data_IF_834602411015
#
_entry.id   IF_834602411015
#
_cell.length_a   1.000
_cell.length_b   1.000
_cell.length_c   1.000
_cell.angle_alpha   90.00
_cell.angle_beta   90.00
_cell.angle_gamma   90.00
#
_symmetry.space_group_name_H-M   'P 1'
#
loop_
_entity.id
_entity.type
_entity.pdbx_description
1 polymer ?
#
# COMPACT_ATOMS: atom_id res chain seq x y z
N UNK A 1 -12.07 -8.40 -14.25
CA UNK A 1 -11.56 -7.44 -13.04
C UNK A 1 -11.53 -6.05 -13.25
N UNK A 2 -12.49 -4.95 -13.45
CA UNK A 2 -12.49 -3.50 -13.24
C UNK A 2 -11.31 -3.06 -12.69
N UNK A 3 -11.13 -1.80 -12.86
CA UNK A 3 -9.95 -1.11 -12.67
C UNK A 3 -11.13 -0.18 -11.48
N UNK A 4 -10.06 0.84 -11.29
CA UNK A 4 -10.65 1.41 -9.98
C UNK A 4 -11.14 2.68 -10.23
N UNK A 5 -11.97 3.60 -10.79
CA UNK A 5 -12.26 4.81 -11.01
C UNK A 5 -11.74 6.00 -9.81
N UNK A 6 -10.57 7.05 -10.52
CA UNK A 6 -11.06 8.25 -9.41
C UNK A 6 -11.30 9.28 -10.12
N UNK A 7 -11.96 9.92 -10.49
CA UNK A 7 -12.52 11.22 -11.31
C UNK A 7 -12.78 10.78 -12.60
N UNK A 8 -12.65 11.15 -13.61
CA UNK A 8 -12.22 10.78 -14.66
C UNK A 8 -11.56 9.50 -15.46
N UNK A 9 -10.79 9.32 -14.31
CA UNK A 9 -9.46 8.11 -14.43
C UNK A 9 -9.96 6.93 -14.63
N UNK A 10 -9.54 5.60 -15.37
CA UNK A 10 -10.02 4.48 -14.31
C UNK A 10 -8.44 3.68 -14.84
N UNK A 11 -7.94 3.22 -13.81
CA UNK A 11 -7.07 2.20 -13.47
C UNK A 11 -7.05 0.61 -14.45
N UNK A 12 -5.97 -0.01 -15.13
CA UNK A 12 -7.04 -0.85 -15.93
C UNK A 12 -6.47 -1.92 -14.75
N UNK A 13 -6.06 -2.29 -13.67
CA UNK A 13 -5.83 -3.20 -12.51
C UNK A 13 -6.45 -2.66 -11.20
N UNK A 14 -7.26 -3.13 -10.44
CA UNK A 14 -7.91 -2.87 -9.27
C UNK A 14 -7.01 -3.17 -7.72
N UNK A 15 -5.92 -2.34 -8.61
CA UNK A 15 -4.48 -2.35 -7.01
C UNK A 15 -4.21 -0.79 -7.31
N UNK A 16 -4.19 -0.54 -6.09
CA UNK A 16 -3.15 0.68 -5.49
C UNK A 16 -1.70 0.11 -4.63
N UNK A 17 -0.93 0.44 -5.36
CA UNK A 17 0.42 0.36 -4.36
C UNK A 17 0.21 1.51 -3.15
N UNK A 18 0.11 0.41 -1.80
CA UNK A 18 0.60 1.48 -0.55
C UNK A 18 1.70 2.20 -0.27
N UNK A 19 1.61 3.85 -0.23
CA UNK A 19 2.61 4.55 0.28
C UNK A 19 3.06 4.00 1.50
N UNK A 20 4.90 4.17 1.15
CA UNK A 20 5.84 3.55 2.16
C UNK A 20 6.82 4.49 2.55
N UNK A 21 6.88 5.34 3.50
CA UNK A 21 7.83 5.67 4.14
C UNK A 21 8.64 5.66 5.38
N UNK A 22 10.23 6.56 4.98
CA UNK A 22 10.40 7.47 4.65
C UNK A 22 11.54 6.77 2.84
N UNK A 23 10.88 6.94 2.34
CA UNK A 23 12.13 6.78 1.09
C UNK A 23 11.83 5.44 0.17
N UNK A 24 10.81 4.51 0.63
CA UNK A 24 10.53 3.45 0.13
C UNK A 24 9.82 3.80 -1.46
N UNK A 25 9.05 3.99 -1.17
CA UNK A 25 7.57 4.22 -2.65
C UNK A 25 8.28 6.02 -2.75
N UNK A 26 8.92 5.87 -3.96
CA UNK A 26 9.14 7.75 -4.71
C UNK A 26 8.83 7.61 -6.09
N UNK A 27 9.56 8.16 -6.67
CA UNK A 27 8.63 8.36 -8.18
C UNK A 27 9.06 6.92 -9.31
N UNK A 28 10.31 6.19 -8.48
CA UNK A 28 10.20 4.88 -9.16
C UNK A 28 9.78 3.87 -9.57
N UNK A 29 9.22 3.44 -7.72
CA UNK A 29 8.15 2.09 -7.64
C UNK A 29 6.96 2.92 -7.88
N UNK A 30 6.02 4.58 -7.74
CA UNK A 30 4.71 4.91 -7.87
C UNK A 30 4.73 5.03 -9.48
N UNK A 31 5.85 5.26 -10.48
CA UNK A 31 5.92 5.64 -11.77
C UNK A 31 5.50 4.27 -12.44
N UNK A 32 6.30 3.18 -12.12
CA UNK A 32 6.30 2.28 -12.53
C UNK A 32 5.09 1.20 -12.63
N UNK A 33 4.44 1.27 -10.93
CA UNK A 33 3.07 0.64 -10.81
C UNK A 33 1.88 1.40 -11.76
N UNK A 34 1.95 2.81 -12.01
CA UNK A 34 1.05 3.19 -12.70
C UNK A 34 0.98 3.05 -13.98
N UNK A 35 2.56 2.82 -14.30
CA UNK A 35 2.93 2.24 -16.07
C UNK A 35 2.62 0.87 -16.04
N UNK A 36 2.21 0.19 -15.36
CA UNK A 36 1.85 -1.09 -15.74
C UNK A 36 0.15 -1.17 -15.59
N UNK A 37 0.15 0.31 -14.84
CA UNK A 37 -1.45 0.20 -14.99
C UNK A 37 -2.56 -0.29 -13.64
N UNK A 38 -1.87 0.00 -12.30
CA UNK A 38 -2.08 0.19 -11.38
C UNK A 38 -2.11 1.69 -10.88
N UNK A 39 -2.35 2.09 -9.32
CA UNK A 39 -2.05 3.30 -9.02
C UNK A 39 -1.02 3.31 -8.13
N UNK A 40 -0.16 4.41 -8.60
CA UNK A 40 0.94 4.49 -8.02
C UNK A 40 1.16 5.71 -6.41
N UNK A 41 1.28 5.22 -5.92
CA UNK A 41 1.32 6.05 -4.45
C UNK A 41 2.82 6.25 -3.80
N UNK A 42 3.11 7.98 -4.12
CA UNK A 42 4.81 8.25 -2.97
C UNK A 42 4.23 8.54 -1.97
N UNK A 43 5.21 8.33 -1.09
CA UNK A 43 4.80 8.35 0.48
C UNK A 43 5.51 10.20 0.56
N UNK A 44 4.79 10.63 1.10
CA UNK A 44 5.35 12.52 1.62
C UNK A 44 5.96 12.30 2.89
N UNK A 45 6.01 11.13 3.56
CA UNK A 45 6.71 10.58 4.85
C UNK A 45 8.26 11.19 5.02
N UNK A 46 9.01 12.58 5.16
CA UNK A 46 10.31 12.83 5.03
C UNK A 46 10.66 12.41 3.37
N UNK A 47 9.35 12.74 2.66
CA UNK A 47 10.19 13.07 1.18
C UNK A 47 10.84 13.55 0.59
N UNK A 48 11.40 15.14 1.17
CA UNK A 48 12.73 15.73 1.12
C UNK A 48 13.98 15.07 1.22
N UNK A 49 14.13 14.30 1.99
CA UNK A 49 15.20 13.52 2.73
C UNK A 49 16.61 13.70 2.02
N UNK A 50 16.87 13.42 1.04
CA UNK A 50 17.88 13.43 -0.01
C UNK A 50 17.85 15.02 -0.47
N UNK A 51 17.35 15.95 -0.08
CA UNK A 51 17.27 17.60 -0.27
C UNK A 51 18.67 18.29 0.56
N UNK A 52 19.37 18.99 -0.18
CA UNK A 52 21.22 19.43 0.58
C UNK A 52 20.87 19.75 1.77
N UNK A 53 19.48 20.57 2.28
CA UNK A 53 19.07 21.48 2.87
C UNK A 53 18.01 20.39 3.67
N UNK A 54 18.11 19.19 4.01
CA UNK A 54 16.84 19.16 4.59
C UNK A 54 17.25 18.63 5.99
N UNK A 55 18.59 18.31 6.48
CA UNK A 55 18.90 18.44 7.69
C UNK A 55 18.80 20.04 8.27
N UNK A 56 18.65 20.79 7.52
CA UNK A 56 18.65 22.34 8.40
C UNK A 56 17.42 23.05 8.46
N UNK A 57 16.38 22.59 7.05
CA UNK A 57 14.90 22.65 7.12
C UNK A 57 14.12 21.91 6.17
N UNK A 58 13.72 20.83 7.27
CA UNK A 58 13.20 19.61 6.43
C UNK A 58 11.84 19.74 5.84
N UNK A 59 11.18 21.03 6.67
CA UNK A 59 9.77 21.29 6.22
C UNK A 59 9.64 22.19 4.58
N UNK A 60 10.92 22.99 4.43
CA UNK A 60 10.85 23.30 2.81
C UNK A 60 11.39 22.22 1.73
N UNK A 61 12.84 21.78 2.50
CA UNK A 61 12.83 20.36 1.88
C UNK A 61 11.70 19.19 1.26
N UNK A 62 10.72 18.90 2.00
CA UNK A 62 9.55 17.99 1.87
C UNK A 62 9.03 18.62 1.14
N UNK A 63 8.35 19.86 1.24
CA UNK A 63 7.70 20.62 -0.22
C UNK A 63 7.92 21.10 -1.74
N UNK A 64 9.17 21.22 -1.56
CA UNK A 64 10.08 21.30 -3.08
C UNK A 64 9.86 19.43 -3.28
N UNK A 65 10.10 18.72 -2.69
CA UNK A 65 10.51 17.33 -3.32
C UNK A 65 8.57 16.90 -3.52
N UNK A 66 7.73 17.50 -3.08
CA UNK A 66 6.78 16.62 -3.52
C UNK A 66 6.21 17.09 -4.79
N UNK A 67 6.91 18.22 -5.39
CA UNK A 67 6.58 18.52 -6.94
C UNK A 67 7.90 17.76 -8.08
N UNK A 68 8.67 17.65 -7.36
CA UNK A 68 10.09 17.26 -8.23
C UNK A 68 9.50 15.74 -8.52
N UNK A 69 8.93 14.71 -7.11
CA UNK A 69 8.94 13.56 -7.25
C UNK A 69 7.58 13.22 -8.07
N UNK A 70 6.74 13.78 -7.89
CA UNK A 70 5.41 13.62 -8.91
C UNK A 70 5.84 14.50 -10.39
N UNK A 71 6.45 15.00 -10.34
CA UNK A 71 7.20 15.23 -12.36
C UNK A 71 7.60 13.81 -12.56
N UNK A 72 9.28 13.50 -12.09
CA UNK A 72 9.57 12.45 -12.52
C UNK A 72 8.92 10.98 -12.78
N UNK A 73 7.80 10.49 -11.56
CA UNK A 73 6.92 9.45 -11.69
C UNK A 73 6.11 9.83 -13.05
N UNK A 74 5.94 11.16 -13.28
CA UNK A 74 4.91 11.68 -14.70
C UNK A 74 5.75 11.09 -15.51
N UNK A 75 7.16 11.25 -15.76
CA UNK A 75 7.83 11.49 -17.14
C UNK A 75 7.70 9.49 -17.00
N UNK A 76 7.56 8.68 -16.17
CA UNK A 76 7.71 7.12 -16.07
C UNK A 76 6.20 6.89 -16.83
N UNK A 77 5.30 7.18 -16.57
CA UNK A 77 3.62 7.02 -16.49
C UNK A 77 2.98 8.37 -16.78
N UNK A 78 2.92 8.87 -18.02
CA UNK A 78 2.27 10.16 -18.47
C UNK A 78 0.95 9.95 -18.52
N UNK A 79 0.11 9.14 -18.59
CA UNK A 79 -1.06 8.59 -18.44
C UNK A 79 -1.63 7.93 -17.27
N UNK A 80 -0.26 7.38 -16.09
CA UNK A 80 -0.88 6.78 -15.46
C UNK A 80 -1.53 7.45 -14.21
N UNK A 81 -2.38 7.10 -13.16
CA UNK A 81 -3.05 7.75 -11.94
C UNK A 81 -1.89 7.35 -10.59
N UNK A 82 -1.34 8.77 -10.34
CA UNK A 82 -0.12 9.06 -9.16
C UNK A 82 -0.69 10.14 -8.16
N UNK A 83 -0.42 9.12 -7.12
CA UNK A 83 -1.10 9.91 -6.06
C UNK A 83 -0.33 10.27 -4.77
N UNK A 84 -0.66 10.41 -3.63
CA UNK A 84 0.65 10.67 -2.09
C UNK A 84 -0.37 9.85 -1.35
N UNK A 85 0.22 9.18 -0.41
CA UNK A 85 -0.08 9.18 0.89
C UNK A 85 0.67 10.14 1.79
N UNK A 86 -0.59 10.49 2.81
CA UNK A 86 -0.22 11.88 4.05
C UNK A 86 -1.02 11.08 5.31
N UNK A 87 0.29 11.36 5.90
CA UNK A 87 -0.05 10.53 7.75
C UNK A 87 -0.44 12.47 8.25
N UNK A 88 -1.61 12.17 8.60
CA UNK A 88 -2.35 12.59 9.73
C UNK A 88 -1.52 13.34 10.70
N UNK A 89 -0.39 12.49 11.50
CA UNK A 89 0.42 12.84 12.11
C UNK A 89 1.37 13.84 12.13
N UNK A 90 1.89 13.93 10.84
CA UNK A 90 2.89 14.58 10.58
C UNK A 90 2.62 16.34 10.92
N UNK A 91 3.41 16.99 11.79
CA UNK A 91 3.76 18.66 11.81
C UNK A 91 2.89 19.27 10.90
N UNK A 92 3.37 18.98 9.88
CA UNK A 92 3.61 19.79 8.78
C UNK A 92 2.34 19.29 7.32
N UNK A 93 1.47 18.53 7.89
CA UNK A 93 0.23 17.94 7.39
C UNK A 93 -0.74 18.92 6.16
N UNK A 94 -0.92 20.05 7.15
CA UNK A 94 -1.69 21.13 5.81
C UNK A 94 -0.71 21.43 4.70
N UNK A 95 0.15 21.41 4.90
CA UNK A 95 1.05 22.40 3.98
C UNK A 95 1.24 21.29 3.09
N UNK A 96 1.82 20.17 3.79
CA UNK A 96 1.90 19.22 2.41
C UNK A 96 0.93 18.69 1.57
N UNK A 97 -0.40 18.67 2.34
CA UNK A 97 -1.85 17.96 1.45
C UNK A 97 -1.81 19.49 0.58
N UNK A 98 -2.11 20.47 1.09
CA UNK A 98 -1.90 21.82 0.21
C UNK A 98 -0.77 21.74 -1.17
N UNK A 99 0.43 21.61 -0.74
CA UNK A 99 1.55 21.27 -1.97
C UNK A 99 0.79 20.24 -2.71
N UNK A 100 0.68 18.74 -2.57
CA UNK A 100 0.16 17.66 -3.31
C UNK A 100 -0.86 18.30 -4.21
N UNK A 101 -1.93 19.25 -3.88
CA UNK A 101 -2.93 19.64 -4.74
C UNK A 101 -2.39 20.83 -5.68
N UNK A 102 -1.57 21.62 -4.95
CA UNK A 102 -0.87 22.44 -5.86
C UNK A 102 0.05 22.10 -7.11
N UNK A 103 0.46 20.60 -6.97
CA UNK A 103 1.22 19.72 -8.11
C UNK A 103 -0.02 18.94 -8.57
N UNK A 104 -1.09 19.26 -8.85
CA UNK A 104 -1.90 18.20 -9.56
C UNK A 104 -1.71 16.69 -9.41
N UNK A 105 -2.12 16.53 -8.02
CA UNK A 105 -2.20 14.66 -7.32
C UNK A 105 -3.14 14.48 -8.17
N UNK A 106 -3.43 13.12 -8.81
CA UNK A 106 -4.92 12.28 -9.00
C UNK A 106 -5.39 11.93 -7.78
N UNK A 107 -4.61 11.72 -7.06
CA UNK A 107 -5.11 11.07 -5.41
C UNK A 107 -4.57 11.20 -3.87
N UNK A 108 -5.13 11.85 -3.03
CA UNK A 108 -4.56 11.64 -1.59
C UNK A 108 -4.99 10.68 -0.82
N UNK A 109 -4.57 9.72 -0.91
CA UNK A 109 -4.27 8.61 0.41
C UNK A 109 -4.13 9.27 2.02
N UNK A 110 -4.57 9.75 3.12
CA UNK A 110 -4.55 10.06 4.41
C UNK A 110 -5.02 9.00 5.01
N UNK A 111 -4.28 8.86 6.70
CA UNK A 111 -4.39 7.68 7.33
C UNK A 111 -3.05 8.38 8.66
N UNK A 112 -2.76 7.35 9.40
CA UNK A 112 -2.16 7.52 10.57
C UNK A 112 -2.52 8.69 11.84
N UNK A 113 -4.45 7.91 11.60
CA UNK A 113 -5.31 9.46 12.32
C UNK A 113 -6.23 9.60 11.26
N UNK A 114 -7.20 10.28 11.97
CA UNK A 114 -8.56 11.06 11.26
C UNK A 114 -8.57 12.04 10.25
N UNK A 115 -8.35 12.04 8.94
CA UNK A 115 -7.99 13.12 8.33
C UNK A 115 -9.60 14.00 8.39
N UNK A 116 -9.71 14.41 9.36
CA UNK A 116 -10.83 15.60 9.57
C UNK A 116 -11.32 16.65 9.19
N UNK A 117 -10.22 16.93 8.61
CA UNK A 117 -10.21 18.67 7.37
C UNK A 117 -9.60 18.59 6.06
N UNK A 118 -9.65 16.98 5.85
CA UNK A 118 -8.99 16.99 4.44
C UNK A 118 -9.87 17.77 3.33
N UNK A 119 -11.25 17.41 3.01
CA UNK A 119 -12.05 18.21 1.85
C UNK A 119 -12.03 19.60 1.66
N UNK A 120 -11.30 20.25 3.50
CA UNK A 120 -11.01 21.71 2.73
C UNK A 120 -10.04 22.29 1.53
N UNK A 121 -9.23 21.09 1.76
CA UNK A 121 -7.78 21.45 0.87
C UNK A 121 -8.53 21.07 -0.71
N UNK A 122 -9.13 19.99 -0.70
CA UNK A 122 -9.25 19.96 -2.40
C UNK A 122 -10.90 20.37 -3.34
N UNK A 123 -11.46 21.28 -2.29
CA UNK A 123 -12.80 21.81 -3.01
C UNK A 123 -12.39 22.59 -4.32
N UNK A 124 -13.10 22.97 -4.78
CA UNK A 124 -12.66 23.00 -6.31
C UNK A 124 -11.84 22.70 -7.34
N UNK A 125 -10.95 21.83 -6.78
CA UNK A 125 -10.03 21.15 -7.49
C UNK A 125 -10.14 19.26 -8.25
N UNK A 126 -9.49 19.18 -9.19
CA UNK A 126 -9.68 17.98 -9.72
C UNK A 126 -9.28 16.62 -8.53
N UNK A 127 -8.26 16.75 -7.61
CA UNK A 127 -7.44 15.77 -6.63
C UNK A 127 -8.74 14.99 -5.97
N UNK A 128 -8.29 14.39 -5.80
CA UNK A 128 -9.70 12.60 -5.22
C UNK A 128 -8.86 12.75 -3.87
N UNK A 129 -9.74 12.22 -2.62
CA UNK A 129 -9.27 12.37 -1.39
C UNK A 129 -9.82 10.96 -0.81
N UNK A 130 -8.86 9.96 -0.30
CA UNK A 130 -9.44 8.35 0.11
C UNK A 130 -8.75 8.38 1.84
N UNK A 131 -9.56 8.45 2.57
CA UNK A 131 -9.16 8.49 3.90
C UNK A 131 -8.93 7.16 4.13
N UNK A 132 -8.09 6.67 5.13
CA UNK A 132 -7.88 5.53 5.77
C UNK A 132 -8.98 5.12 6.74
N UNK A 133 -9.48 3.87 7.41
CA UNK A 133 -9.76 3.95 8.06
C UNK A 133 -9.95 2.16 9.07
N UNK A 134 -10.30 1.83 9.93
CA UNK A 134 -10.00 0.82 10.25
C UNK A 134 -11.11 0.39 11.20
N UNK A 135 -12.56 1.06 11.27
CA UNK A 135 -13.88 0.27 11.79
C UNK A 135 -14.60 1.34 11.02
N UNK A 136 -16.20 0.65 10.98
CA UNK A 136 -17.57 1.51 10.92
C UNK A 136 -17.30 2.88 11.73
N UNK A 137 -17.05 2.78 13.20
CA UNK A 137 -17.14 3.66 13.77
C UNK A 137 -16.38 4.83 13.30
N UNK A 138 -15.35 4.52 13.02
CA UNK A 138 -14.15 5.76 12.22
C UNK A 138 -14.68 6.57 11.14
N UNK A 139 -15.19 5.45 10.24
CA UNK A 139 -16.05 5.89 8.65
C UNK A 139 -17.10 6.76 9.14
N UNK A 140 -17.90 6.48 10.27
CA UNK A 140 -19.22 7.32 10.36
C UNK A 140 -18.67 8.49 11.25
N UNK A 141 -17.69 8.60 11.97
CA UNK A 141 -17.05 9.91 12.88
C UNK A 141 -16.84 10.97 11.50
N UNK A 142 -16.04 10.47 10.22
CA UNK A 142 -15.08 11.04 9.78
C UNK A 142 -16.36 11.59 8.44
N UNK A 143 -17.37 10.70 7.84
CA UNK A 143 -18.44 10.95 6.65
C UNK A 143 -19.12 12.13 7.40
N UNK A 144 -19.63 11.74 9.08
CA UNK A 144 -20.35 12.75 9.57
C UNK A 144 -19.41 14.43 9.29
N UNK A 145 -18.40 14.62 9.44
CA UNK A 145 -17.90 15.49 9.79
C UNK A 145 -18.13 16.42 8.36
N UNK A 146 -17.10 15.09 7.51
CA UNK A 146 -17.19 15.93 5.96
C UNK A 146 -18.66 16.10 5.30
N UNK A 147 -19.74 15.47 5.67
CA UNK A 147 -21.64 15.97 5.03
C UNK A 147 -21.32 17.38 5.59
N UNK A 148 -21.26 17.62 7.06
CA UNK A 148 -22.21 18.64 7.70
C UNK A 148 -21.44 19.81 7.42
N UNK A 149 -19.84 19.79 7.36
CA UNK A 149 -18.79 20.86 8.03
C UNK A 149 -18.28 21.42 6.14
N UNK A 150 -18.26 20.38 4.84
CA UNK A 150 -17.93 20.60 3.78
C UNK A 150 -18.79 20.25 2.89
N UNK A 151 -19.73 19.56 2.81
CA UNK A 151 -20.64 18.99 1.89
C UNK A 151 -20.00 18.21 0.92
N UNK A 152 -19.16 17.19 1.79
CA UNK A 152 -18.39 16.31 0.68
C UNK A 152 -18.76 14.91 0.99
N UNK A 153 -18.32 13.77 0.11
CA UNK A 153 -17.92 12.61 0.48
C UNK A 153 -16.85 11.95 0.13
N UNK A 154 -16.41 10.74 0.68
CA UNK A 154 -14.79 10.69 0.13
C UNK A 154 -15.05 10.10 -1.41
N UNK A 155 -14.16 9.90 -1.82
CA UNK A 155 -13.93 9.73 -3.37
C UNK A 155 -13.83 8.22 -3.15
N UNK A 156 -13.39 7.45 -2.39
CA UNK A 156 -12.71 6.49 -2.20
C UNK A 156 -12.65 6.21 -0.71
N UNK A 157 -12.86 4.72 0.07
CA UNK A 157 -12.35 4.48 1.06
C UNK A 157 -11.20 3.59 1.19
N UNK A 158 -10.13 3.71 2.03
CA UNK A 158 -9.44 2.87 2.07
C UNK A 158 -9.64 1.58 3.39
N UNK A 159 -9.54 0.59 3.31
CA UNK A 159 -9.50 -0.10 5.03
C UNK A 159 -8.45 -1.05 5.06
N UNK A 160 -7.91 -0.32 6.06
CA UNK A 160 -6.85 -1.03 6.73
C UNK A 160 -6.31 -2.20 7.71
N UNK A 161 -6.53 -3.13 7.91
CA UNK A 161 -6.53 -4.48 8.56
C UNK A 161 -5.49 -4.50 9.39
N UNK A 162 -5.85 -5.69 10.14
CA UNK A 162 -4.68 -5.64 11.67
C UNK A 162 -3.64 -6.37 10.69
N UNK A 163 -3.75 -6.99 9.78
CA UNK A 163 -2.40 -7.42 9.38
C UNK A 163 -0.81 -6.40 8.24
N UNK A 164 -1.43 -5.33 8.30
CA UNK A 164 -0.79 -4.12 8.00
C UNK A 164 0.29 -4.22 8.12
N UNK A 165 1.37 -3.67 7.00
CA UNK A 165 2.99 -3.01 7.73
C UNK A 165 2.97 -1.69 8.33
N UNK A 166 3.87 -0.97 8.89
CA UNK A 166 4.10 -0.02 9.92
C UNK A 166 2.96 0.67 10.82
N UNK A 167 2.02 1.70 10.77
CA UNK A 167 1.50 1.93 12.26
C UNK A 167 0.11 1.23 11.78
N UNK A 168 -0.37 0.59 12.80
CA UNK A 168 -1.39 0.07 12.81
C UNK A 168 -2.72 1.04 13.19
N UNK A 169 -3.95 0.87 12.67
CA UNK A 169 -4.51 2.03 13.39
C UNK A 169 -5.83 0.53 14.17
N UNK A 170 -5.08 -0.27 15.11
CA UNK A 170 -5.51 -0.99 16.04
C UNK A 170 -4.57 -1.28 17.20
N UNK A 171 -5.52 -1.34 18.46
CA UNK A 171 -4.54 -1.87 19.67
C UNK A 171 -4.06 -3.08 19.74
N UNK A 172 -2.80 -2.87 20.28
CA UNK A 172 -2.47 -4.69 20.27
C UNK A 172 -2.56 -5.60 20.73
N UNK A 173 -3.56 -5.51 21.41
CA UNK A 173 -4.47 -6.66 22.30
C UNK A 173 -5.74 -6.90 21.12
N UNK A 174 -5.60 -6.13 20.19
CA UNK A 174 -6.81 -6.44 19.52
C UNK A 174 -6.40 -7.17 18.05
N UNK A 175 -5.06 -6.96 17.40
CA UNK A 175 -4.65 -7.20 16.43
C UNK A 175 -5.35 -8.92 16.15
N UNK A 176 -5.51 -9.43 17.11
CA UNK A 176 -5.64 -11.12 16.39
C UNK A 176 -6.76 -11.55 17.16
N UNK A 177 -7.73 -10.20 17.36
CA UNK A 177 -9.08 -10.79 17.26
C UNK A 177 -10.33 -10.68 16.23
N UNK A 178 -11.07 -11.55 16.31
CA UNK A 178 -11.89 -12.06 15.53
C UNK A 178 -12.31 -10.67 15.04
N UNK A 179 -13.43 -10.16 15.34
CA UNK A 179 -13.98 -8.83 15.01
C UNK A 179 -13.19 -8.30 14.32
N UNK A 180 -11.49 -8.25 14.80
CA UNK A 180 -10.93 -7.03 13.95
C UNK A 180 -10.33 -7.54 12.47
N UNK A 181 -10.62 -8.94 12.08
CA UNK A 181 -10.23 -9.54 11.05
C UNK A 181 -10.84 -8.62 9.87
N UNK A 182 -10.00 -8.80 8.80
CA UNK A 182 -9.74 -7.83 7.79
C UNK A 182 -11.27 -8.01 7.07
N UNK A 183 -11.65 -9.37 6.47
CA UNK A 183 -13.29 -9.65 6.49
C UNK A 183 -14.44 -9.26 7.12
N UNK A 184 -14.30 -9.39 8.07
CA UNK A 184 -15.54 -8.82 9.36
C UNK A 184 -15.41 -7.18 9.10
N UNK A 185 -14.34 -6.64 9.35
CA UNK A 185 -14.56 -5.47 8.73
C UNK A 185 -14.36 -4.44 7.39
N UNK A 186 -14.48 -5.50 6.28
CA UNK A 186 -14.58 -5.12 5.35
C UNK A 186 -16.54 -5.51 4.62
N UNK A 187 -16.94 -6.44 5.17
CA UNK A 187 -18.23 -6.83 5.43
C UNK A 187 -19.23 -5.78 5.72
N UNK A 188 -18.89 -5.16 7.21
CA UNK A 188 -19.33 -4.44 7.71
C UNK A 188 -19.46 -2.95 7.28
N UNK A 189 -17.91 -2.02 6.74
CA UNK A 189 -17.46 -0.81 5.94
C UNK A 189 -18.72 -1.23 4.46
N UNK A 190 -18.55 -1.86 3.46
CA UNK A 190 -19.44 -2.04 2.59
C UNK A 190 -20.84 -2.14 2.86
N UNK A 191 -21.72 -2.58 3.77
CA UNK A 191 -22.61 -2.59 4.30
C UNK A 191 -23.11 -0.67 4.61
N UNK A 192 -22.14 0.02 5.21
CA UNK A 192 -22.25 0.82 5.48
C UNK A 192 -21.94 1.89 4.06
N UNK A 193 -20.93 2.10 3.20
CA UNK A 193 -20.95 2.43 1.99
C UNK A 193 -21.89 2.13 1.39
N UNK A 194 -22.53 1.27 0.96
CA UNK A 194 -24.04 1.06 0.18
C UNK A 194 -25.45 1.84 0.70
N UNK A 195 -25.37 1.87 2.16
CA UNK A 195 -26.63 3.07 2.80
C UNK A 195 -26.09 4.70 2.41
N UNK A 196 -24.92 4.99 2.20
CA UNK A 196 -24.20 6.36 1.94
C UNK A 196 -24.16 6.29 0.37
N UNK A 197 -24.20 5.71 -0.81
CA UNK A 197 -24.29 5.63 -2.22
C UNK A 197 -25.59 5.76 -2.26
N UNK A 198 -26.36 4.61 -1.78
CA UNK A 198 -28.13 4.80 -1.44
C UNK A 198 -28.87 6.46 -1.48
N UNK A 199 -28.31 7.27 -0.68
CA UNK A 199 -28.72 8.24 0.50
C UNK A 199 -28.31 9.46 -1.04
N UNK A 200 -26.77 9.53 -1.30
CA UNK A 200 -26.31 10.43 -2.23
C UNK A 200 -26.18 10.12 -3.35
N UNK A 201 -26.31 9.08 -4.09
CA UNK A 201 -25.92 8.98 -5.41
C UNK A 201 -24.60 8.46 -6.10
N UNK A 202 -23.89 9.23 -5.06
CA UNK A 202 -22.31 8.65 -4.97
C UNK A 202 -21.55 7.47 -4.86
N UNK A 203 -21.41 7.02 -6.06
CA UNK A 203 -20.62 6.01 -5.97
C UNK A 203 -19.01 5.91 -5.39
N UNK A 204 -18.84 4.70 -4.08
CA UNK A 204 -17.39 5.31 -3.06
C UNK A 204 -16.43 3.89 -3.28
N UNK A 205 -15.90 3.79 -4.10
CA UNK A 205 -15.14 2.61 -4.31
C UNK A 205 -14.87 2.08 -2.82
N UNK A 206 -14.85 1.10 -2.76
CA UNK A 206 -13.87 0.48 -1.50
C UNK A 206 -12.91 -0.36 -1.59
N UNK A 207 -11.11 0.11 -1.12
CA UNK A 207 -10.22 -0.79 -1.44
C UNK A 207 -10.00 -1.46 0.11
N UNK A 208 -9.17 -2.55 0.03
CA UNK A 208 -8.82 -3.01 1.10
C UNK A 208 -7.36 -3.45 1.45
N UNK A 209 -6.71 -3.32 2.23
CA UNK A 209 -5.57 -3.38 2.85
C UNK A 209 -5.19 -4.14 3.88
N UNK A 210 -3.83 -5.06 4.11
CA UNK A 210 -3.40 -5.26 5.02
C UNK A 210 -3.43 -6.74 4.90
N UNK A 211 -2.38 -7.40 4.89
CA UNK A 211 -2.49 -8.86 4.91
C UNK A 211 -3.02 -9.32 2.87
N UNK A 212 -3.35 -8.83 2.33
CA UNK A 212 -3.42 -9.12 0.67
C UNK A 212 -1.66 -9.53 -0.19
N UNK A 213 -1.50 -10.43 -0.67
CA UNK A 213 -0.04 -10.84 -1.11
C UNK A 213 -0.11 -11.12 -2.79
N UNK A 214 -1.29 -12.12 -3.03
CA UNK A 214 -1.00 -13.13 -3.99
C UNK A 214 -2.77 -12.55 -4.55
N UNK A 215 -2.93 -13.23 -6.50
CA UNK A 215 -4.15 -13.29 -6.78
C UNK A 215 -5.43 -13.93 -6.05
N UNK A 216 -5.16 -14.59 -4.99
CA UNK A 216 -5.90 -15.33 -4.88
C UNK A 216 -6.93 -14.86 -3.99
N UNK A 217 -5.89 -14.16 -2.79
CA UNK A 217 -6.27 -12.95 -1.84
C UNK A 217 -6.96 -11.50 -2.61
N UNK A 218 -6.62 -11.25 -3.57
CA UNK A 218 -7.55 -10.29 -4.20
C UNK A 218 -8.58 -10.50 -4.88
N UNK A 219 -9.05 -12.10 -5.24
CA UNK A 219 -10.35 -12.36 -5.88
C UNK A 219 -11.09 -12.85 -4.94
N UNK A 220 -10.40 -13.08 -3.25
CA UNK A 220 -10.90 -13.23 -2.42
C UNK A 220 -12.08 -12.22 -2.09
N UNK A 221 -11.33 -10.97 -1.94
CA UNK A 221 -11.87 -9.49 -1.34
C UNK A 221 -12.89 -8.69 -2.45
N UNK A 222 -12.61 -9.04 -3.85
CA UNK A 222 -12.98 -8.87 -4.64
C UNK A 222 -14.46 -9.69 -4.93
N UNK A 223 -14.54 -10.74 -4.19
CA UNK A 223 -15.67 -11.56 -4.31
C UNK A 223 -16.44 -11.08 -3.20
N UNK A 224 -15.75 -10.41 -2.09
CA UNK A 224 -16.69 -9.98 -0.91
C UNK A 224 -17.46 -8.59 -1.29
N UNK A 225 -17.39 -8.01 -2.55
CA UNK A 225 -17.64 -6.53 -2.66
C UNK A 225 -16.74 -5.14 -2.88
N UNK A 226 -15.30 -5.43 -2.31
CA UNK A 226 -14.07 -4.40 -2.46
C UNK A 226 -14.00 -4.25 -4.14
N UNK A 227 -13.76 -2.78 -4.49
CA UNK A 227 -13.84 -2.64 -5.18
C UNK A 227 -12.04 -2.48 -5.93
N UNK A 228 -11.36 -2.60 -5.12
CA UNK A 228 -9.91 -3.28 -5.34
C UNK A 228 -9.09 -3.41 -4.48
N UNK A 229 -7.61 -3.47 -4.25
CA UNK A 229 -6.98 -3.71 -2.92
C UNK A 229 -5.67 -3.11 -2.97
N UNK A 230 -5.10 -2.50 -1.54
CA UNK A 230 -3.84 -1.64 -1.93
C UNK A 230 -2.89 -2.77 -1.22
N UNK A 231 -1.40 -2.93 -1.88
CA UNK A 231 -0.36 -3.56 -1.03
C UNK A 231 1.05 -2.86 -1.28
N UNK A 232 1.32 -2.82 -0.18
CA UNK A 232 3.06 -2.82 -0.44
C UNK A 232 3.84 -3.72 0.22
N UNK A 233 3.98 -4.50 0.95
CA UNK A 233 4.50 -5.66 0.92
C UNK A 233 5.48 -6.24 0.43
N UNK A 234 4.89 -6.45 -0.66
CA UNK A 234 5.55 -6.93 -2.41
C UNK A 234 6.17 -6.07 -3.14
N UNK A 235 5.48 -5.08 -2.84
CA UNK A 235 6.35 -4.18 -3.44
C UNK A 235 7.88 -3.35 -3.16
N UNK A 236 8.10 -3.36 -2.07
CA UNK A 236 9.15 -3.54 -1.48
C UNK A 236 10.23 -4.02 -1.80
N UNK A 237 10.09 -5.86 -2.27
CA UNK A 237 11.06 -6.88 -3.20
C UNK A 237 10.91 -6.37 -4.46
N UNK A 238 10.93 -5.46 -5.15
CA UNK A 238 10.92 -5.19 -6.60
C UNK A 238 12.65 -3.99 -6.87
N UNK A 239 12.52 -4.19 -8.28
CA UNK A 239 13.59 -3.70 -8.92
C UNK A 239 13.34 -1.66 -8.69
N UNK A 240 12.45 -1.56 -8.94
CA UNK A 240 11.46 -0.17 -8.88
C UNK A 240 11.40 0.51 -7.49
N UNK A 241 11.25 -0.37 -6.44
CA UNK A 241 11.35 0.40 -4.98
C UNK A 241 12.35 1.24 -4.83
N UNK A 242 12.59 2.33 -4.52
CA UNK A 242 13.37 3.35 -4.25
C UNK A 242 14.33 2.94 -3.50
N UNK A 243 13.75 2.01 -2.40
CA UNK A 243 14.69 1.67 -1.12
C UNK A 243 16.47 1.32 -1.69
N UNK A 244 17.24 1.21 -0.95
CA UNK A 244 18.38 0.68 -1.03
C UNK A 244 18.62 -0.60 -1.35
N UNK A 245 19.47 -1.71 -1.85
CA UNK A 245 19.38 -3.37 -2.11
C UNK A 245 19.18 -3.74 -0.56
N UNK A 246 19.62 -3.33 0.52
CA UNK A 246 20.22 -3.97 1.74
C UNK A 246 18.96 -3.86 2.36
N UNK A 247 18.11 -2.81 2.40
CA UNK A 247 16.69 -2.63 2.61
C UNK A 247 15.98 -3.75 1.94
N UNK A 248 15.82 -3.83 0.51
CA UNK A 248 15.05 -4.80 -0.45
C UNK A 248 15.73 -6.48 0.26
N UNK A 249 16.78 -7.02 0.34
CA UNK A 249 17.43 -7.94 0.74
C UNK A 249 16.85 -8.12 2.60
N UNK A 250 16.33 -7.50 3.08
CA UNK A 250 15.94 -7.71 4.45
C UNK A 250 14.79 -7.88 4.28
N UNK A 251 13.86 -7.80 3.69
CA UNK A 251 12.51 -8.44 3.45
C UNK A 251 12.73 -10.14 2.65
N UNK A 252 13.61 -10.14 1.90
CA UNK A 252 13.61 -11.10 1.26
C UNK A 252 14.20 -12.76 2.51
N UNK A 253 15.17 -11.97 2.89
CA UNK A 253 15.51 -12.56 4.22
C UNK A 253 15.00 -12.91 5.19
N UNK A 254 13.75 -11.94 5.30
CA UNK A 254 12.75 -12.18 6.41
C UNK A 254 12.21 -13.58 6.81
N UNK A 255 11.77 -13.59 7.75
CA UNK A 255 11.10 -15.00 8.07
C UNK A 255 9.81 -14.76 8.88
N UNK A 256 9.09 -15.36 9.00
CA UNK A 256 7.55 -14.89 10.04
C UNK A 256 7.95 -14.51 11.77
N UNK A 257 8.98 -15.29 12.29
CA UNK A 257 9.83 -15.48 13.51
C UNK A 257 10.25 -13.91 13.51
N UNK A 258 10.63 -12.80 12.29
CA UNK A 258 11.23 -11.99 12.20
C UNK A 258 10.39 -10.55 12.46
N UNK A 259 9.01 -10.53 12.59
CA UNK A 259 8.34 -9.81 12.36
C UNK A 259 7.96 -9.65 14.02
N UNK A 260 8.56 -8.40 14.50
CA UNK A 260 7.96 -7.72 16.05
C UNK A 260 6.51 -6.46 15.83
N UNK A 261 5.85 -6.60 16.57
CA UNK A 261 4.97 -5.12 16.83
C UNK A 261 5.50 -4.43 18.16
N UNK A 262 5.82 -3.37 17.53
CA UNK A 262 6.66 -2.00 18.49
C UNK A 262 6.22 -0.94 18.76
N UNK A 263 6.24 -0.17 19.96
CA UNK A 263 6.29 1.00 20.40
C UNK A 263 6.22 2.44 19.47
N UNK A 264 5.41 2.53 18.60
CA UNK A 264 6.16 4.05 17.69
C UNK A 264 6.33 5.04 18.15
N UNK A 265 6.80 5.89 17.98
CA UNK A 265 7.18 7.54 18.63
C UNK A 265 6.16 8.04 18.11
N UNK A 266 5.11 7.70 17.23
CA UNK A 266 3.90 8.38 16.73
C UNK A 266 2.57 8.41 18.00
N UNK A 267 2.99 7.22 18.32
CA UNK A 267 1.42 6.84 19.63
C UNK A 267 0.95 5.59 19.31
N UNK A 268 1.34 5.17 18.08
CA UNK A 268 0.89 4.03 17.48
C UNK A 268 1.69 2.63 17.63
N UNK A 269 0.75 1.64 17.66
CA UNK A 269 1.68 0.40 17.37
C UNK A 269 2.17 0.61 16.00
N UNK A 270 3.55 -0.44 15.84
CA UNK A 270 3.74 -0.56 14.66
C UNK A 270 4.04 -1.97 14.05
N UNK A 271 4.53 -2.79 13.19
CA UNK A 271 4.87 -3.67 12.65
C UNK A 271 5.89 -3.71 11.48
N UNK A 272 7.01 -4.50 12.47
CA UNK A 272 8.36 -4.34 11.66
C UNK A 272 9.36 -5.30 11.57
N UNK A 273 10.27 -5.56 11.48
CA UNK A 273 11.07 -6.55 11.00
C UNK A 273 12.03 -5.91 12.91
N UNK A 274 12.15 -7.37 13.47
CA UNK A 274 13.08 -7.23 14.34
C UNK A 274 14.45 -7.59 14.21
N UNK A 275 14.90 -6.46 13.67
CA UNK A 275 16.41 -6.27 13.71
C UNK A 275 17.14 -5.49 14.80
N UNK A 276 18.69 -5.84 14.88
CA UNK A 276 19.42 -4.86 16.04
C UNK A 276 18.85 -3.77 16.45
N UNK A 277 18.76 -2.84 16.18
CA UNK A 277 17.79 -1.64 15.83
C UNK A 277 16.50 -1.74 17.09
N UNK A 278 15.76 -2.66 16.94
CA UNK A 278 14.32 -2.79 17.79
C UNK A 278 14.50 -3.99 18.27
N UNK A 279 15.47 -4.79 18.97
CA UNK A 279 15.94 -5.19 19.92
C UNK A 279 16.60 -4.12 20.92
N UNK A 280 17.39 -3.40 20.75
CA UNK A 280 18.41 -2.30 21.56
C UNK A 280 17.23 -1.43 21.89
N UNK A 281 16.34 -0.89 20.83
CA UNK A 281 14.91 0.25 21.28
C UNK A 281 14.08 -0.54 22.20
N UNK A 282 13.88 -2.06 22.34
CA UNK A 282 13.10 -2.28 23.29
C UNK A 282 13.64 -2.67 24.45
N UNK A 283 15.09 -2.39 24.90
CA UNK A 283 15.84 -2.75 26.18
C UNK A 283 15.89 -1.06 26.42
N UNK A 284 16.35 -0.33 25.68
CA UNK A 284 16.85 1.26 26.35
C UNK A 284 16.26 1.94 25.16
N UNK A 285 16.40 3.42 25.41
CA UNK A 285 16.10 4.67 25.11
C UNK A 285 17.21 4.43 23.89
N UNK A 286 17.35 5.26 22.30
CA UNK A 286 18.31 5.63 21.85
C UNK A 286 18.60 6.98 21.65
N UNK A 287 19.87 7.50 21.97
CA UNK A 287 20.32 8.73 22.24
C UNK A 287 19.70 9.61 20.67
N UNK A 288 18.58 10.73 21.01
CA UNK A 288 18.16 11.79 20.11
C UNK A 288 19.55 12.86 20.45
N UNK A 289 20.24 12.73 18.68
CA UNK A 289 21.03 14.08 18.45
C UNK A 289 20.60 15.02 17.98
N UNK A 290 19.42 15.06 17.59
CA UNK A 290 18.61 16.06 16.37
C UNK A 290 16.68 15.58 16.55
N UNK A 291 15.85 16.51 16.58
CA UNK A 291 15.09 16.41 16.11
C UNK A 291 14.35 17.32 14.90
N UNK A 292 13.68 16.38 14.43
CA UNK A 292 13.37 17.15 12.98
C UNK A 292 11.82 17.39 12.96
N UNK A 293 11.17 17.86 13.83
CA UNK A 293 9.78 18.24 13.92
C UNK A 293 8.55 17.52 13.22
N UNK A 294 8.78 15.96 13.09
CA UNK A 294 8.25 15.65 12.20
C UNK A 294 7.21 15.06 12.19
N UNK A 295 7.02 14.75 13.36
CA UNK A 295 5.29 14.19 14.02
C UNK A 295 4.87 15.24 15.52
N UNK A 296 3.46 15.09 15.15
CA UNK A 296 2.65 16.49 16.45
C UNK A 296 2.55 16.03 17.39
N UNK A 297 2.53 14.60 17.97
CA UNK A 297 2.81 14.11 19.01
C UNK A 297 4.20 13.62 20.03
N UNK A 298 4.88 13.77 19.09
CA UNK A 298 6.28 13.66 19.20
C UNK A 298 6.62 14.34 20.36
N UNK A 299 7.24 13.41 21.28
CA UNK A 299 8.49 14.40 22.98
C UNK A 299 9.51 13.95 22.36
N UNK A 300 10.41 14.76 22.10
CA UNK A 300 12.33 13.64 22.52
C UNK A 300 12.19 13.62 23.63
N UNK A 301 11.84 14.25 24.37
CA UNK A 301 12.33 13.73 26.22
C UNK A 301 11.74 12.00 26.18
N UNK A 302 10.99 11.94 25.80
CA UNK A 302 9.75 10.78 26.04
C UNK A 302 9.72 9.82 25.06
N UNK A 303 10.66 9.85 23.80
CA UNK A 303 10.93 9.28 22.61
C UNK A 303 11.37 8.04 22.50
N UNK A 304 11.34 7.14 22.17
CA UNK A 304 12.52 5.94 22.48
C UNK A 304 13.04 6.00 21.49
N UNK A 305 13.04 7.05 20.48
CA UNK A 305 14.64 7.28 18.95
C UNK A 305 13.28 8.19 18.76
N UNK A 306 14.64 8.39 17.55
CA UNK A 306 13.89 9.55 16.52
C UNK A 306 13.80 8.79 14.87
N UNK A 307 11.98 8.74 14.73
CA UNK A 307 11.68 8.07 13.84
C UNK A 307 12.24 7.91 12.56
N UNK A 308 12.20 9.47 12.32
CA UNK A 308 13.11 9.88 10.70
C UNK A 308 14.18 9.51 10.45
N UNK A 309 15.10 9.49 11.79
CA UNK A 309 16.44 9.30 11.84
C UNK A 309 16.64 7.82 11.32
N UNK A 310 15.76 6.90 12.30
CA UNK A 310 15.67 5.86 12.11
C UNK A 310 15.18 4.92 11.06
N UNK A 311 14.33 5.99 9.93
CA UNK A 311 13.70 5.57 8.83
C UNK A 311 14.80 5.93 7.35
N UNK A 312 15.49 6.77 7.62
CA UNK A 312 16.20 7.41 7.03
C UNK A 312 17.48 6.25 6.85
N UNK A 313 18.12 6.16 8.21
CA UNK A 313 18.81 4.90 8.14
C UNK A 313 19.03 3.57 7.24
N UNK A 314 17.18 3.06 6.78
CA UNK A 314 16.60 1.80 7.39
C UNK A 314 17.38 1.71 5.42
N UNK A 315 16.38 2.84 4.94
CA UNK A 315 16.35 3.16 3.10
C UNK A 315 17.87 3.49 2.51
N UNK A 316 18.56 4.30 3.40
CA UNK A 316 20.04 4.29 2.72
C UNK A 316 20.45 2.95 2.72
N UNK A 317 20.58 1.82 3.34
CA UNK A 317 20.91 0.34 3.81
C UNK A 317 21.58 -0.01 5.56
N UNK A 318 21.57 1.34 6.17
CA UNK A 318 22.11 0.48 7.37
C UNK A 318 20.90 0.30 8.59
N UNK A 319 21.15 -1.24 7.76
CA UNK A 319 19.45 -1.90 8.27
C UNK A 319 19.50 -2.03 9.40
N UNK A 320 20.84 -2.09 10.41
CA UNK A 320 21.22 -2.75 11.63
C UNK A 320 21.13 -1.71 12.75
N UNK A 321 21.31 0.07 12.53
CA UNK A 321 20.40 0.87 13.29
C UNK A 321 19.10 1.36 12.74
N UNK A 322 18.61 1.23 11.52
CA UNK A 322 17.50 1.37 10.66
C UNK A 322 16.13 1.15 11.37
N UNK A 323 15.15 1.61 11.22
CA UNK A 323 13.66 0.81 11.24
C UNK A 323 13.09 0.17 9.71
N UNK A 324 12.60 -0.71 9.80
CA UNK A 324 12.16 -1.62 8.73
C UNK A 324 11.00 -1.82 8.81
N UNK A 325 10.16 -1.06 8.43
CA UNK A 325 8.65 -1.64 8.38
C UNK A 325 8.24 -2.67 7.85
N UNK A 326 7.18 -3.66 8.28
CA UNK A 326 6.69 -4.71 7.21
C UNK A 326 5.25 -5.19 7.25
N UNK A 327 4.39 -5.83 6.37
CA UNK A 327 3.53 -6.53 6.55
C UNK A 327 3.56 -7.85 6.78
N UNK A 328 2.35 -8.67 7.50
CA UNK A 328 2.64 -9.97 8.22
C UNK A 328 2.67 -11.01 7.37
N UNK A 329 3.11 -10.59 5.92
CA UNK A 329 2.96 -11.62 4.80
C UNK A 329 4.67 -11.15 4.19
N UNK A 330 5.78 -10.62 5.12
CA UNK A 330 7.22 -10.30 4.60
C UNK A 330 7.47 -11.50 4.37
N UNK A 331 7.71 -12.90 5.37
CA UNK A 331 8.45 -14.26 5.43
C UNK A 331 7.79 -15.27 3.99
N UNK A 332 6.87 -14.67 3.12
CA UNK A 332 6.42 -15.24 1.62
C UNK A 332 7.37 -14.63 0.55
N UNK A 333 8.34 -13.60 0.81
CA UNK A 333 9.13 -12.83 -0.04
C UNK A 333 10.21 -13.62 0.25
N UNK A 334 10.88 -14.34 -1.10
CA UNK A 334 12.02 -14.89 -1.34
C UNK A 334 12.91 -14.38 -2.07
N UNK A 335 12.45 -13.46 -3.38
CA UNK A 335 13.17 -12.92 -4.64
C UNK A 335 12.79 -11.44 -4.54
N UNK A 336 13.71 -10.41 -5.28
CA UNK A 336 13.39 -9.06 -6.08
C UNK A 336 13.25 -9.49 -6.86
N UNK A 337 11.94 -9.13 -7.56
CA UNK A 337 11.08 -9.43 -8.18
C UNK A 337 11.65 -7.92 -9.39
N UNK A 338 10.46 -7.40 -10.62
CA UNK A 338 10.09 -6.46 -11.57
C UNK A 338 8.75 -6.10 -11.09
N UNK A 339 8.13 -4.70 -11.07
CA UNK A 339 6.79 -4.19 -10.89
C UNK A 339 5.90 -4.75 -11.65
N UNK A 340 6.55 -5.36 -13.08
CA UNK A 340 5.96 -5.79 -14.56
C UNK A 340 5.42 -7.23 -14.31
N UNK A 341 6.29 -8.09 -13.88
CA UNK A 341 6.24 -9.48 -13.43
C UNK A 341 5.47 -9.45 -11.98
N UNK A 342 5.58 -8.78 -10.84
CA UNK A 342 4.56 -9.05 -10.03
C UNK A 342 3.17 -8.58 -10.48
N UNK A 343 3.30 -7.63 -11.59
CA UNK A 343 1.82 -7.43 -12.33
C UNK A 343 0.97 -8.67 -13.09
N UNK A 344 1.68 -8.90 -13.36
CA UNK A 344 1.54 -10.08 -14.12
C UNK A 344 1.10 -11.41 -13.43
N UNK A 345 1.78 -11.27 -12.12
CA UNK A 345 1.31 -12.77 -11.25
C UNK A 345 0.29 -12.55 -10.04
N UNK A 346 0.23 -11.40 -9.98
CA UNK A 346 -1.19 -10.59 -9.24
C UNK A 346 -2.52 -10.43 -10.42
N UNK A 347 -2.40 -10.26 -11.38
CA UNK A 347 -3.33 -10.53 -12.61
C UNK A 347 -2.84 -11.38 -13.59
N UNK A 348 -3.09 -12.73 -13.62
CA UNK A 348 -2.47 -13.58 -14.85
C UNK A 348 -3.90 -13.45 -15.78
N UNK A 349 -3.51 -13.26 -16.99
CA UNK A 349 -4.30 -12.94 -18.14
C UNK A 349 -4.38 -14.48 -18.46
N UNK A 350 -5.68 -14.58 -18.08
CA UNK A 350 -6.37 -15.72 -18.51
C UNK A 350 -5.92 -16.35 -20.28
N UNK A 351 -5.25 -17.07 -20.59
CA UNK A 351 -5.28 -17.46 -21.39
C UNK A 351 -6.48 -18.33 -22.17
N UNK A 352 -7.39 -18.07 -23.11
CA UNK A 352 -8.68 -18.45 -23.42
C UNK A 352 -8.38 -19.94 -23.72
N UNK A 353 -9.35 -20.57 -23.14
CA UNK A 353 -9.19 -22.05 -23.31
C UNK A 353 -9.19 -22.42 -24.95
N UNK A 354 -7.99 -22.73 -25.37
CA UNK A 354 -7.85 -23.40 -26.66
C UNK A 354 -8.61 -24.69 -26.69
N UNK A 355 -10.16 -24.32 -26.77
CA UNK A 355 -11.27 -25.32 -26.83
C UNK A 355 -11.14 -26.46 -28.42
N UNK A 356 -9.45 -27.14 -28.04
CA UNK A 356 -9.27 -28.35 -29.03
C UNK A 356 -9.19 -29.20 -28.18
N UNK A 357 -10.06 -29.97 -27.59
CA UNK A 357 -10.08 -31.57 -27.40
C UNK A 357 -9.85 -32.02 -28.87
N UNK A 358 -8.57 -32.31 -29.21
CA UNK A 358 -8.18 -33.24 -29.89
C UNK A 358 -8.94 -34.44 -29.25
N UNK A 359 -9.97 -35.08 -30.06
CA UNK A 359 -10.90 -36.35 -30.28
C UNK A 359 -9.44 -37.18 -30.52
N UNK A 360 -8.75 -38.19 -29.71
CA UNK A 360 -7.89 -39.05 -29.68
C UNK A 360 -8.54 -39.76 -30.90
N UNK A 361 -8.86 -40.90 -31.87
CA UNK A 361 -9.43 -41.43 -32.84
C UNK A 361 -9.11 -42.43 -31.84
N UNK A 362 -10.26 -43.79 -31.28
CA UNK A 362 -10.19 -44.58 -30.64
C UNK A 362 -9.93 -45.73 -32.00
N UNK A 363 -8.79 -46.17 -31.16
CA UNK A 363 -8.12 -47.88 -31.46
C UNK A 363 -9.25 -48.63 -31.26
N UNK A 364 -9.76 -49.43 -32.28
CA UNK A 364 -10.26 -50.09 -32.42
C UNK A 364 -11.13 -50.94 -33.39
N UNK A 365 -9.48 -51.79 -34.33
CA UNK A 365 -9.92 -52.52 -35.11
C UNK A 365 -9.30 -53.48 -35.17
N UNK A 366 -9.81 -54.49 -34.51
CA UNK A 366 -9.48 -56.54 -34.17
C UNK A 366 -8.69 -56.67 -35.38
N UNK A 367 -7.24 -57.12 -35.54
CA UNK A 367 -6.77 -57.80 -36.66
C UNK A 367 -6.89 -59.50 -36.11
N UNK A 368 -7.77 -60.41 -37.15
CA UNK A 368 -8.18 -61.79 -36.72
C UNK A 368 -7.34 -62.35 -37.56
N UNK A 369 -6.67 -63.26 -37.18
CA UNK A 369 -5.30 -64.07 -37.37
C UNK A 369 -6.01 -65.48 -37.86
N UNK A 370 -6.68 -65.10 -39.60
CA UNK A 370 -6.77 -66.79 -39.94
C UNK A 370 -5.53 -67.24 -41.02
N UNK A 371 -5.33 -68.21 -40.81
CA UNK A 371 -4.19 -68.87 -41.22
C UNK A 371 -4.63 -69.69 -42.43
N UNK A 372 -4.14 -70.01 -43.75
CA UNK A 372 -3.85 -70.93 -43.95
C UNK A 372 -2.84 -71.20 -45.00
N UNK A 373 -2.15 -72.69 -45.20
CA UNK A 373 -0.90 -72.57 -45.79
C UNK A 373 -1.58 -73.35 -47.17
N UNK A 374 -0.39 -72.94 -48.27
CA UNK A 374 -0.29 -73.37 -49.50
C UNK A 374 0.52 -73.61 -50.26
N UNK A 375 1.53 -74.94 -50.22
CA UNK A 375 2.10 -74.95 -50.86
C UNK A 375 1.97 -75.38 -52.51
N UNK A 376 3.07 -74.93 -53.00
CA UNK A 376 4.10 -75.68 -54.43
C UNK A 376 4.12 -74.48 -55.39
N UNK A 377 4.95 -74.47 -55.74
CA UNK A 377 5.82 -74.93 -56.74
C UNK A 377 7.61 -73.95 -57.24
#
# INVERSE_FOLDING_TARGET
>A
MNGIKIGEKISKFPLIQGGMGVGVSMHQLAGAVAKEGGIGIISTADIGYQEPDFVKNPHAANLRAIGKELAKARKIAPNGILGFNVMVALSDYNDIVTECVAQHADLIISGAGLPMDLPKFVLGTETKIAPIVSSVRALNLLVKKWRTKYHYLPDMIVIEGPKAGGHLGYKKEDLDAPACSLEHTTLEILNTVKQLEAESGKEIPVIVAGGIFDSKDITHFMNLGASGVQMATRFTATEECDASLAYKMAYVNASDSDIKIIKSPVGMPGRALNNSFIQRTMLTREPISRCYNCIKTCHVKDAPYCITKALIDAVEGDIENGLIFCGSNVGRIHEITTVHRLMQELFPMKVPDSGHEERMPACGESWTLDGQAGMSK
#
